data_IF_391370399733
#
_entry.id   IF_391370399733
#
_cell.length_a   1.000
_cell.length_b   1.000
_cell.length_c   1.000
_cell.angle_alpha   90.00
_cell.angle_beta   90.00
_cell.angle_gamma   90.00
#
_symmetry.space_group_name_H-M   'P 1'
#
loop_
_entity.id
_entity.type
_entity.pdbx_description
1 polymer ?
#
# COMPACT_ATOMS: atom_id res chain seq x y z
N UNK A 1 2.17 -6.06 -23.07
CA UNK A 1 2.78 -6.73 -21.65
C UNK A 1 2.03 -6.21 -21.17
N UNK A 2 1.08 -7.37 -20.19
CA UNK A 2 0.52 -6.72 -19.06
C UNK A 2 1.54 -5.96 -18.12
N UNK A 3 1.54 -4.39 -17.65
CA UNK A 3 2.34 -4.43 -16.72
C UNK A 3 1.85 -5.12 -14.97
N UNK A 4 2.69 -5.70 -14.92
CA UNK A 4 2.40 -6.22 -13.31
C UNK A 4 2.18 -4.95 -12.08
N UNK A 5 1.37 -5.53 -11.70
CA UNK A 5 1.28 -4.48 -10.19
C UNK A 5 3.16 -4.63 -9.72
N UNK A 6 3.74 -3.53 -9.68
CA UNK A 6 4.70 -3.66 -9.05
C UNK A 6 4.67 -3.74 -7.43
N UNK A 7 3.73 -3.12 -6.98
CA UNK A 7 3.47 -2.89 -5.20
C UNK A 7 1.34 -2.86 -5.14
N UNK A 8 1.47 -3.66 -4.54
CA UNK A 8 0.37 -4.18 -4.25
C UNK A 8 0.23 -4.87 -2.41
N UNK A 9 -0.64 -3.61 -1.73
CA UNK A 9 -0.65 -3.73 -0.56
C UNK A 9 -2.44 -3.63 -0.43
N UNK A 10 -2.54 -5.11 0.75
CA UNK A 10 -4.13 -4.62 1.00
C UNK A 10 -4.41 -4.86 2.30
N UNK A 11 -5.26 -4.05 3.17
CA UNK A 11 -5.52 -3.71 3.77
C UNK A 11 -4.51 -3.77 5.12
N UNK A 12 -3.49 -3.00 4.62
CA UNK A 12 -2.81 -2.33 5.91
C UNK A 12 -2.70 -1.83 7.10
N UNK A 13 -2.34 -2.10 8.05
CA UNK A 13 -2.96 -1.64 9.43
C UNK A 13 -1.50 -1.25 10.02
N UNK A 14 -0.91 -0.41 10.35
CA UNK A 14 0.34 0.08 10.96
C UNK A 14 0.16 0.78 12.62
N UNK A 15 0.30 0.46 13.57
CA UNK A 15 0.32 0.96 15.01
C UNK A 15 2.06 0.99 15.82
N UNK A 16 2.21 2.39 16.26
CA UNK A 16 2.92 3.02 17.09
C UNK A 16 2.24 3.09 18.21
N UNK A 17 2.67 1.96 19.38
CA UNK A 17 2.47 2.22 20.81
C UNK A 17 0.53 2.14 20.74
N UNK A 18 -0.18 2.72 21.25
CA UNK A 18 -1.06 2.92 21.19
C UNK A 18 -2.42 3.42 20.22
N UNK A 19 -1.55 4.13 19.19
CA UNK A 19 -1.95 4.64 17.92
C UNK A 19 -1.64 4.05 16.36
N UNK A 20 -2.63 4.13 15.92
CA UNK A 20 -2.84 3.34 14.66
C UNK A 20 -2.78 4.40 13.36
N UNK A 21 -1.31 4.44 12.41
CA UNK A 21 -0.78 5.25 11.80
C UNK A 21 -1.56 5.19 10.21
N UNK A 22 -1.52 3.84 10.15
CA UNK A 22 -2.37 3.38 8.86
C UNK A 22 -3.83 2.70 9.01
N UNK A 23 -4.51 2.73 8.50
CA UNK A 23 -5.87 2.45 9.09
C UNK A 23 -6.37 1.82 7.54
N UNK A 24 -5.53 0.39 7.40
CA UNK A 24 -6.91 -0.28 6.33
C UNK A 24 -6.80 -0.30 4.80
N UNK A 25 -5.17 0.37 4.82
CA UNK A 25 -4.54 1.03 3.71
C UNK A 25 -4.54 -0.02 2.43
N UNK A 26 -5.27 0.48 1.39
CA UNK A 26 -4.90 -0.73 0.41
C UNK A 26 -4.00 0.14 -0.94
N UNK A 27 -3.49 -0.48 -1.62
CA UNK A 27 -2.67 0.32 -2.65
C UNK A 27 -2.24 -0.62 -3.69
N UNK A 28 -2.41 -0.28 -5.25
CA UNK A 28 -1.84 -0.81 -6.45
C UNK A 28 -0.63 0.04 -7.27
N UNK A 29 0.43 -0.08 -7.26
CA UNK A 29 1.04 0.57 -8.04
C UNK A 29 2.19 -0.17 -9.04
N UNK A 30 2.15 0.45 -10.26
CA UNK A 30 2.89 0.22 -11.69
C UNK A 30 4.13 0.38 -11.40
N UNK A 31 5.17 -0.07 -12.01
CA UNK A 31 6.51 0.61 -12.32
C UNK A 31 6.83 2.31 -12.80
N UNK A 32 6.72 2.97 -12.39
CA UNK A 32 6.91 4.37 -12.75
C UNK A 32 5.93 5.57 -12.43
N UNK A 33 4.77 4.87 -11.45
CA UNK A 33 3.91 5.69 -10.30
C UNK A 33 4.78 5.94 -9.34
N UNK A 34 4.10 7.98 -9.41
CA UNK A 34 4.23 8.33 -8.22
C UNK A 34 3.66 8.92 -7.27
N UNK A 35 3.43 8.35 -6.21
CA UNK A 35 1.66 8.63 -5.29
C UNK A 35 2.50 9.16 -3.99
#
# INVERSE_FOLDING_TARGET
MMSENKLHVIDLHKRYGGHEVLKGVSLQARAGDVI
#
